data_IF_458290063277
#
_entry.id   IF_458290063277
#
_cell.length_a   1.000
_cell.length_b   1.000
_cell.length_c   1.000
_cell.angle_alpha   90.00
_cell.angle_beta   90.00
_cell.angle_gamma   90.00
#
_symmetry.space_group_name_H-M   'P 1'
#
loop_
_entity.id
_entity.type
_entity.pdbx_description
1 polymer ?
#
# COMPACT_ATOMS: atom_id res chain seq x y z
N UNK A 1 -38.53 17.46 34.31
CA UNK A 1 -39.20 16.34 34.68
C UNK A 1 -37.52 15.38 34.65
N UNK A 2 -37.47 14.73 35.79
CA UNK A 2 -36.43 14.09 36.18
C UNK A 2 -36.34 12.98 35.48
N UNK A 3 -35.39 11.70 35.89
CA UNK A 3 -35.63 10.20 35.81
C UNK A 3 -35.00 9.53 34.53
N UNK A 4 -33.86 8.64 34.54
CA UNK A 4 -33.14 8.17 35.67
C UNK A 4 -32.14 7.28 34.76
N UNK A 5 -30.68 7.41 35.20
CA UNK A 5 -30.04 6.24 34.93
C UNK A 5 -30.05 4.87 35.30
N UNK A 6 -29.73 4.31 34.89
CA UNK A 6 -29.14 2.79 35.06
C UNK A 6 -28.29 2.53 34.81
N UNK A 7 -27.54 1.85 35.77
CA UNK A 7 -26.03 1.33 35.82
C UNK A 7 -26.72 -0.61 35.89
N UNK A 8 -26.10 -0.62 34.98
CA UNK A 8 -25.69 -2.44 35.42
C UNK A 8 -24.80 -2.73 35.22
N UNK A 9 -24.10 -3.15 35.89
CA UNK A 9 -22.52 -3.81 36.63
C UNK A 9 -22.78 -5.41 36.65
N UNK A 10 -22.32 -6.13 35.36
CA UNK A 10 -22.43 -7.42 35.38
C UNK A 10 -20.60 -8.25 35.47
N UNK A 11 -20.49 -8.39 36.53
CA UNK A 11 -19.23 -9.11 36.87
C UNK A 11 -19.77 -10.43 37.25
N UNK A 12 -18.79 -11.87 36.58
CA UNK A 12 -18.76 -12.87 36.92
C UNK A 12 -17.44 -13.81 35.54
N UNK A 13 -16.61 -14.50 35.50
CA UNK A 13 -15.82 -15.02 36.75
C UNK A 13 -14.31 -15.78 36.10
N UNK A 14 -13.72 -15.61 36.12
CA UNK A 14 -12.51 -16.26 35.69
C UNK A 14 -12.37 -17.39 36.03
N UNK A 15 -12.15 -18.38 35.12
CA UNK A 15 -12.12 -20.12 35.12
C UNK A 15 -11.03 -19.96 34.32
N UNK A 16 -9.89 -20.56 35.36
CA UNK A 16 -8.58 -21.07 34.30
C UNK A 16 -8.42 -22.20 34.43
N UNK A 17 -8.74 -23.28 33.12
CA UNK A 17 -8.06 -24.73 33.10
C UNK A 17 -6.75 -24.43 32.08
N UNK A 18 -5.89 -25.04 33.05
CA UNK A 18 -4.34 -25.54 33.04
C UNK A 18 -4.73 -27.53 32.45
N UNK A 19 -4.64 -27.33 31.07
CA UNK A 19 -3.99 -28.56 30.67
C UNK A 19 -2.54 -29.27 30.35
N UNK A 20 -2.06 -29.25 31.28
CA UNK A 20 -0.86 -29.90 30.61
C UNK A 20 -1.02 -31.33 29.75
N UNK A 21 -0.46 -31.10 28.49
CA UNK A 21 -0.25 -32.16 27.77
C UNK A 21 1.33 -32.52 27.61
N UNK A 22 1.51 -33.58 28.50
CA UNK A 22 3.02 -34.11 28.28
C UNK A 22 2.83 -35.17 26.87
N UNK A 23 3.54 -34.75 25.90
CA UNK A 23 3.74 -35.14 24.27
C UNK A 23 5.20 -36.13 24.75
N UNK A 24 5.29 -37.13 24.57
CA UNK A 24 6.52 -37.79 24.47
C UNK A 24 6.96 -38.28 23.21
N UNK A 25 7.55 -37.31 22.56
CA UNK A 25 7.61 -37.87 20.87
C UNK A 25 8.96 -38.85 21.18
N UNK A 26 8.66 -40.41 20.50
CA UNK A 26 9.76 -41.37 19.98
C UNK A 26 10.71 -40.36 19.02
N UNK A 27 11.79 -40.18 19.48
CA UNK A 27 13.12 -39.83 18.51
C UNK A 27 13.20 -41.12 17.36
N UNK A 28 12.83 -40.85 16.65
CA UNK A 28 13.49 -41.70 14.83
C UNK A 28 14.78 -40.59 14.17
N UNK A 29 15.22 -41.48 13.91
CA UNK A 29 17.06 -41.22 13.62
C UNK A 29 17.12 -40.73 12.43
N UNK A 30 17.76 -39.71 12.03
CA UNK A 30 18.65 -39.12 10.82
C UNK A 30 17.56 -38.05 10.19
N UNK A 31 16.98 -37.07 9.97
CA UNK A 31 16.73 -35.93 9.54
C UNK A 31 17.85 -34.95 9.68
N UNK A 32 18.21 -34.80 9.13
CA UNK A 32 19.55 -33.24 9.22
C UNK A 32 19.01 -31.80 9.33
N UNK A 33 18.91 -31.93 10.65
CA UNK A 33 17.49 -31.27 11.63
C UNK A 33 18.20 -29.52 10.78
N UNK A 34 17.21 -28.62 10.04
CA UNK A 34 17.36 -27.47 10.01
C UNK A 34 17.55 -26.65 11.12
N UNK A 35 18.81 -26.40 10.89
CA UNK A 35 19.45 -24.79 12.27
C UNK A 35 19.20 -23.50 11.76
N UNK A 36 18.78 -22.49 12.94
CA UNK A 36 18.94 -21.14 12.25
C UNK A 36 19.26 -20.67 12.92
N UNK A 37 20.15 -19.56 11.47
CA UNK A 37 21.08 -18.63 11.98
C UNK A 37 20.29 -17.25 12.27
N UNK A 38 21.24 -16.47 13.31
CA UNK A 38 21.25 -14.99 12.93
C UNK A 38 21.95 -14.60 12.14
N UNK A 39 21.65 -13.84 11.04
CA UNK A 39 22.58 -12.95 10.03
C UNK A 39 21.68 -11.06 10.04
N UNK A 40 23.06 -10.19 10.06
CA UNK A 40 22.96 -8.93 10.19
C UNK A 40 23.37 -7.95 8.99
N UNK A 41 22.19 -7.36 8.58
CA UNK A 41 22.64 -6.91 7.37
C UNK A 41 22.40 -5.43 7.36
N UNK A 42 23.23 -4.47 7.70
CA UNK A 42 23.17 -2.92 7.74
C UNK A 42 23.20 -2.61 6.49
N UNK A 43 22.07 -1.39 6.53
CA UNK A 43 21.79 -0.13 5.32
C UNK A 43 22.52 1.10 5.91
N UNK A 44 22.77 1.87 4.77
CA UNK A 44 23.44 3.61 5.21
C UNK A 44 24.87 3.64 5.53
N UNK A 45 24.92 4.72 6.51
CA UNK A 45 24.51 5.28 6.60
C UNK A 45 23.37 6.40 6.36
N UNK A 46 22.25 6.95 6.10
CA UNK A 46 21.50 7.59 5.79
C UNK A 46 21.76 8.77 6.62
N UNK A 47 21.89 10.15 5.93
CA UNK A 47 22.18 11.77 6.60
C UNK A 47 20.71 12.59 6.59
N UNK A 48 20.30 12.60 7.78
CA UNK A 48 19.00 13.41 7.87
C UNK A 48 19.45 14.46 8.69
N UNK A 49 19.37 15.75 7.95
CA UNK A 49 19.57 17.12 8.34
C UNK A 49 21.14 16.60 9.02
N UNK A 50 21.49 17.73 10.06
CA UNK A 50 22.71 16.93 10.70
C UNK A 50 22.99 15.65 11.50
N UNK A 51 22.17 14.68 11.43
CA UNK A 51 22.38 13.48 11.83
C UNK A 51 22.49 12.67 11.11
N UNK A 52 23.43 10.95 11.31
CA UNK A 52 23.36 9.94 10.84
C UNK A 52 22.77 9.09 11.30
N UNK A 53 21.56 8.14 10.82
CA UNK A 53 21.29 6.50 11.21
C UNK A 53 21.57 5.31 10.20
N UNK A 54 21.74 4.60 10.86
CA UNK A 54 22.16 2.96 10.39
C UNK A 54 20.86 2.40 10.10
N UNK A 55 19.87 1.59 9.27
CA UNK A 55 18.91 0.72 9.48
C UNK A 55 19.72 -0.60 9.83
N UNK A 56 19.46 -1.11 10.79
CA UNK A 56 19.88 -2.68 10.71
C UNK A 56 19.02 -3.89 10.85
N UNK A 57 19.03 -4.83 9.94
CA UNK A 57 18.35 -5.52 9.47
C UNK A 57 18.74 -6.90 9.90
N UNK A 58 18.13 -7.75 11.27
CA UNK A 58 17.83 -8.43 11.65
C UNK A 58 17.30 -10.04 11.01
N UNK A 59 17.66 -10.74 10.16
CA UNK A 59 17.52 -11.79 9.48
C UNK A 59 17.62 -13.04 9.77
N UNK A 60 16.52 -14.54 10.19
CA UNK A 60 17.05 -15.41 10.12
C UNK A 60 17.35 -16.19 8.71
N UNK A 61 18.25 -17.09 8.53
CA UNK A 61 18.63 -18.00 7.43
C UNK A 61 18.80 -19.34 7.84
N UNK A 62 18.07 -20.37 7.50
CA UNK A 62 18.00 -21.90 7.33
C UNK A 62 19.45 -22.21 7.00
N UNK A 63 19.97 -23.09 8.22
CA UNK A 63 21.57 -23.77 7.75
C UNK A 63 21.67 -25.57 7.45
N UNK A 64 21.89 -25.97 7.62
CA UNK A 64 22.75 -27.42 7.47
C UNK A 64 21.10 -28.42 6.83
N UNK A 65 20.49 -27.51 6.07
CA UNK A 65 19.26 -28.08 5.34
C UNK A 65 19.35 -28.33 3.94
N UNK A 66 18.98 -28.53 2.91
CA UNK A 66 18.30 -28.25 0.90
C UNK A 66 17.18 -27.64 1.55
N UNK A 67 16.94 -26.38 1.00
CA UNK A 67 15.65 -25.67 1.02
C UNK A 67 15.48 -26.17 -0.70
N UNK A 68 13.94 -26.61 -0.94
CA UNK A 68 14.23 -26.68 -2.50
C UNK A 68 13.94 -25.51 -3.06
N UNK A 69 13.85 -24.28 -3.17
CA UNK A 69 14.26 -22.89 -3.11
C UNK A 69 14.73 -22.22 -2.51
N UNK A 70 15.81 -21.41 -2.70
CA UNK A 70 17.07 -20.51 -2.05
C UNK A 70 16.43 -19.45 -1.51
N UNK A 71 15.39 -18.79 -2.65
CA UNK A 71 14.73 -17.70 -1.85
C UNK A 71 13.97 -17.66 -0.29
N UNK A 72 13.26 -18.92 -0.15
CA UNK A 72 12.53 -19.50 0.94
C UNK A 72 13.36 -19.69 2.52
N UNK A 73 14.82 -19.26 2.00
CA UNK A 73 16.07 -19.62 3.25
C UNK A 73 16.12 -18.20 3.90
N UNK A 74 15.72 -17.50 3.82
CA UNK A 74 15.89 -16.26 4.63
C UNK A 74 14.78 -15.46 5.10
N UNK A 75 14.50 -14.95 6.34
CA UNK A 75 13.59 -14.03 6.31
C UNK A 75 13.66 -13.05 7.25
N UNK A 76 13.33 -11.34 7.52
CA UNK A 76 13.24 -10.50 8.59
C UNK A 76 12.34 -10.92 9.94
N UNK A 77 13.29 -10.58 10.87
CA UNK A 77 12.89 -10.76 12.17
C UNK A 77 12.62 -9.55 13.03
N UNK A 78 13.54 -8.83 12.53
CA UNK A 78 13.86 -7.62 13.00
C UNK A 78 14.29 -6.62 12.59
N UNK A 79 13.84 -5.09 12.87
CA UNK A 79 14.53 -3.98 12.69
C UNK A 79 14.95 -3.20 13.67
N UNK A 80 15.70 -2.38 13.37
CA UNK A 80 16.60 -1.19 14.10
C UNK A 80 16.92 -0.14 13.63
N UNK A 81 16.38 0.92 13.37
CA UNK A 81 17.16 1.98 13.27
C UNK A 81 18.07 2.74 14.35
N UNK A 82 19.23 3.03 14.37
CA UNK A 82 20.61 3.48 15.23
C UNK A 82 21.35 4.27 14.57
N UNK A 83 21.12 5.60 15.77
CA UNK A 83 22.28 6.71 15.13
C UNK A 83 23.69 6.55 15.18
N UNK A 84 24.31 7.48 15.15
CA UNK A 84 25.69 7.08 14.70
C UNK A 84 26.40 7.13 16.56
N UNK A 85 25.82 6.92 17.91
CA UNK A 85 26.17 6.85 19.00
C UNK A 85 26.00 5.34 19.84
N UNK A 86 25.03 4.69 18.15
CA UNK A 86 24.66 3.38 18.17
C UNK A 86 23.45 3.29 18.91
N UNK A 87 22.48 4.65 19.80
CA UNK A 87 21.13 4.24 20.24
C UNK A 87 20.30 4.20 19.68
N UNK A 88 18.75 2.88 19.69
CA UNK A 88 18.24 2.39 18.85
C UNK A 88 17.01 3.61 19.14
N UNK A 89 16.78 4.11 17.80
CA UNK A 89 14.86 5.56 17.82
C UNK A 89 14.08 4.54 17.73
N UNK A 90 14.47 3.26 16.77
CA UNK A 90 13.13 2.09 16.42
C UNK A 90 13.72 1.11 16.14
N UNK A 91 12.74 0.32 16.65
CA UNK A 91 12.68 -1.27 16.68
C UNK A 91 11.37 -1.88 16.86
N UNK A 92 11.53 -3.08 15.99
CA UNK A 92 10.01 -3.88 15.05
C UNK A 92 10.29 -4.85 14.89
N UNK A 93 9.90 -5.92 15.65
CA UNK A 93 9.89 -7.35 15.50
C UNK A 93 9.34 -8.23 14.65
N UNK A 94 9.32 -9.24 13.82
CA UNK A 94 8.16 -9.74 13.03
C UNK A 94 8.71 -11.18 13.67
N UNK A 95 7.26 -12.31 13.57
CA UNK A 95 7.41 -13.59 14.21
C UNK A 95 7.57 -13.96 12.93
N UNK A 96 8.33 -15.77 12.78
CA UNK A 96 8.19 -16.26 11.45
C UNK A 96 7.80 -17.54 11.93
N UNK A 97 7.39 -18.37 10.66
CA UNK A 97 7.32 -19.86 11.72
C UNK A 97 7.89 -20.59 10.26
N UNK A 98 8.60 -22.01 10.63
CA UNK A 98 9.46 -22.80 9.57
C UNK A 98 8.46 -23.98 9.56
N UNK A 99 8.21 -24.63 7.70
CA UNK A 99 7.33 -25.68 7.42
C UNK A 99 8.42 -26.39 6.49
N UNK A 100 9.19 -27.92 7.11
CA UNK A 100 9.68 -28.56 7.22
C UNK A 100 11.47 -27.65 7.01
N UNK A 101 11.64 -27.58 6.19
CA UNK A 101 13.29 -26.76 5.44
C UNK A 101 13.27 -25.40 5.59
N UNK A 102 11.73 -24.30 5.02
CA UNK A 102 11.95 -23.40 4.89
C UNK A 102 10.79 -22.85 5.61
N UNK A 103 11.04 -21.26 5.61
CA UNK A 103 10.06 -20.44 6.30
C UNK A 103 8.95 -20.32 5.50
N UNK A 104 7.32 -20.13 5.93
CA UNK A 104 6.15 -20.21 5.72
C UNK A 104 6.13 -19.17 4.78
N UNK A 105 6.72 -17.97 5.10
CA UNK A 105 6.47 -16.56 4.64
C UNK A 105 7.95 -16.19 4.64
N UNK A 106 8.06 -15.19 3.94
CA UNK A 106 9.96 -14.26 3.72
C UNK A 106 9.24 -12.78 3.55
N UNK A 107 9.52 -12.03 4.73
CA UNK A 107 9.43 -11.07 5.30
C UNK A 107 11.07 -10.64 4.52
N UNK A 108 10.75 -9.32 4.09
CA UNK A 108 12.45 -7.87 3.73
C UNK A 108 11.83 -7.09 3.92
N UNK A 109 12.82 -6.09 3.85
CA UNK A 109 13.45 -4.83 4.16
C UNK A 109 13.80 -4.13 2.91
N UNK A 110 13.62 -3.01 2.24
CA UNK A 110 14.55 -2.02 1.93
C UNK A 110 14.29 -0.70 2.40
N UNK A 111 14.98 0.14 2.27
CA UNK A 111 15.51 1.34 2.72
C UNK A 111 15.93 2.73 1.76
N UNK A 112 15.30 3.47 1.58
CA UNK A 112 15.90 4.67 0.48
C UNK A 112 15.34 5.27 1.46
N UNK A 113 16.64 6.58 0.92
CA UNK A 113 16.97 8.03 1.23
C UNK A 113 15.35 8.76 0.74
N UNK A 114 14.82 9.45 1.60
CA UNK A 114 13.08 9.88 1.19
C UNK A 114 13.89 12.02 1.38
N UNK A 115 13.84 12.39 0.02
CA UNK A 115 14.51 13.73 -0.13
C UNK A 115 13.55 14.17 -0.53
N UNK A 116 12.88 15.87 0.05
CA UNK A 116 11.66 16.57 0.26
C UNK A 116 12.62 17.79 -0.29
N UNK A 117 11.50 18.89 -0.76
CA UNK A 117 12.24 20.32 -0.96
C UNK A 117 13.55 20.92 -0.24
N UNK A 118 12.96 20.73 1.34
CA UNK A 118 14.01 21.43 1.96
C UNK A 118 14.24 20.84 4.07
N UNK A 119 14.17 19.36 3.31
CA UNK A 119 13.89 17.72 4.41
C UNK A 119 14.06 16.76 4.03
N UNK A 120 14.56 15.59 4.75
CA UNK A 120 14.77 13.92 4.63
C UNK A 120 14.23 13.53 5.27
N UNK A 121 13.67 12.52 4.73
CA UNK A 121 13.14 10.80 5.61
C UNK A 121 13.74 9.87 5.04
N UNK A 122 13.47 9.04 5.85
CA UNK A 122 13.45 7.40 5.00
C UNK A 122 12.85 6.60 4.76
N UNK A 123 12.22 5.98 3.44
CA UNK A 123 11.45 5.70 3.35
C UNK A 123 11.74 3.83 3.46
N UNK A 124 10.89 3.20 4.17
CA UNK A 124 11.09 1.57 4.46
C UNK A 124 9.94 1.03 3.63
N UNK A 125 10.57 0.05 2.95
CA UNK A 125 9.52 -0.51 1.77
C UNK A 125 9.28 -2.15 2.61
N UNK A 126 8.19 -2.93 2.84
CA UNK A 126 8.47 -3.94 3.64
C UNK A 126 7.76 -4.83 2.21
N UNK A 127 8.32 -6.35 1.95
CA UNK A 127 8.14 -6.81 0.73
C UNK A 127 7.28 -8.50 1.42
N UNK A 128 6.76 -9.21 1.21
CA UNK A 128 6.14 -10.56 2.02
C UNK A 128 6.16 -11.22 0.77
N UNK A 129 6.48 -12.81 0.84
CA UNK A 129 6.36 -13.30 -0.29
C UNK A 129 5.63 -15.04 0.77
N UNK A 130 4.75 -15.55 0.35
CA UNK A 130 3.91 -15.53 -1.07
C UNK A 130 3.30 -14.33 -0.88
N UNK A 131 2.87 -13.31 -1.60
CA UNK A 131 1.82 -12.41 -2.16
C UNK A 131 0.86 -12.55 -3.21
N UNK A 132 -0.70 -11.82 -2.65
CA UNK A 132 -1.38 -11.64 -3.62
C UNK A 132 -0.59 -11.09 -4.90
N UNK A 133 -1.64 -10.91 -5.84
CA UNK A 133 -1.02 -10.30 -7.03
C UNK A 133 -0.90 -8.62 -6.77
N UNK A 134 -0.20 -7.67 -6.95
CA UNK A 134 -0.35 -6.38 -6.53
C UNK A 134 -0.30 -6.06 -5.34
N UNK A 135 -0.25 -6.80 -4.40
CA UNK A 135 -0.27 -6.81 -2.70
C UNK A 135 1.30 -7.59 -2.51
N UNK A 136 1.34 -7.65 -0.75
CA UNK A 136 2.33 -7.80 0.21
C UNK A 136 3.73 -6.71 0.16
N UNK A 137 3.07 -6.02 -0.58
CA UNK A 137 4.31 -4.63 0.42
C UNK A 137 3.41 -3.44 0.75
N UNK A 138 4.71 -2.77 1.79
CA UNK A 138 3.85 -2.22 2.63
C UNK A 138 4.96 -0.71 2.70
N UNK A 139 4.85 0.36 3.09
CA UNK A 139 5.66 1.41 3.09
C UNK A 139 5.39 2.52 4.72
N UNK A 140 6.58 2.57 4.93
CA UNK A 140 6.56 3.38 6.22
C UNK A 140 7.62 4.28 5.76
N UNK A 141 6.83 5.93 6.47
CA UNK A 141 7.74 7.24 6.44
C UNK A 141 8.71 7.04 7.64
N UNK A 142 9.98 7.47 7.79
CA UNK A 142 10.29 7.60 9.11
C UNK A 142 11.14 9.34 8.75
N UNK A 143 10.67 10.21 9.65
CA UNK A 143 11.63 11.89 9.96
C UNK A 143 11.90 12.30 10.87
N UNK A 144 12.76 13.51 11.05
CA UNK A 144 13.24 13.85 12.20
C UNK A 144 11.86 14.49 12.61
N UNK A 145 11.04 14.63 13.83
CA UNK A 145 10.04 15.51 14.62
C UNK A 145 10.65 15.83 15.69
N UNK A 146 11.14 16.99 16.07
CA UNK A 146 11.49 17.47 17.85
C UNK A 146 12.72 17.37 17.41
N UNK A 147 13.81 17.03 16.62
CA UNK A 147 15.46 16.24 16.78
C UNK A 147 15.26 15.17 16.84
N UNK A 148 14.32 14.43 17.43
CA UNK A 148 14.36 12.50 17.25
C UNK A 148 13.88 12.12 16.27
N UNK A 149 14.02 10.83 15.59
CA UNK A 149 13.68 10.12 14.42
C UNK A 149 12.33 9.26 15.27
N UNK A 150 11.16 9.65 14.47
CA UNK A 150 9.89 8.59 14.60
C UNK A 150 9.45 8.21 13.35
N UNK A 151 8.63 7.46 13.22
CA UNK A 151 7.47 7.17 12.20
C UNK A 151 6.69 8.30 12.36
N UNK A 152 6.49 8.86 10.63
CA UNK A 152 5.12 9.55 10.69
C UNK A 152 4.30 9.19 10.48
N UNK A 153 3.91 7.87 10.08
CA UNK A 153 2.80 7.01 9.99
C UNK A 153 3.16 4.89 10.57
N UNK A 154 2.00 4.35 10.49
CA UNK A 154 2.40 3.14 10.62
C UNK A 154 2.65 2.60 8.94
N UNK A 155 2.86 1.47 8.72
CA UNK A 155 3.24 1.03 7.60
C UNK A 155 1.58 1.23 6.57
N UNK A 156 1.60 2.05 5.05
CA UNK A 156 0.74 1.82 4.38
C UNK A 156 0.63 0.57 3.42
N UNK A 157 -0.53 -0.21 3.36
CA UNK A 157 -0.67 -1.14 2.66
C UNK A 157 -1.57 -0.71 1.76
N UNK A 158 -1.48 -0.92 0.45
CA UNK A 158 -1.88 -1.33 -0.83
C UNK A 158 -2.47 -2.04 -1.97
N UNK A 159 -3.11 -2.55 -2.72
CA UNK A 159 -3.00 -3.32 -3.56
C UNK A 159 -2.77 -2.28 -4.95
N UNK A 160 -1.51 -2.63 -5.07
CA UNK A 160 -0.97 -1.40 -5.97
C UNK A 160 1.20 -1.20 -5.25
N UNK A 161 1.08 -0.35 -5.93
CA UNK A 161 3.04 0.08 -5.69
C UNK A 161 2.95 1.51 -5.84
N UNK A 162 4.15 2.03 -4.94
CA UNK A 162 4.53 3.32 -5.25
C UNK A 162 5.26 3.46 -6.99
N UNK A 163 4.49 4.92 -7.29
CA UNK A 163 4.40 5.13 -8.85
C UNK A 163 5.92 5.37 -9.26
N UNK A 164 7.18 5.63 -8.64
CA UNK A 164 8.21 5.97 -8.43
C UNK A 164 8.54 4.98 -7.68
N UNK A 165 9.72 4.04 -8.77
CA UNK A 165 10.35 2.34 -8.11
C UNK A 165 11.26 2.99 -7.03
N UNK A 166 11.53 2.77 -5.80
CA UNK A 166 12.87 2.85 -5.08
C UNK A 166 13.95 2.20 -5.81
N UNK A 167 15.28 3.29 -6.25
CA UNK A 167 16.25 2.47 -6.95
C UNK A 167 17.24 2.17 -5.93
N UNK A 168 17.10 2.28 -5.14
CA UNK A 168 18.08 1.54 -3.15
C UNK A 168 18.86 3.14 -3.30
N UNK A 169 18.58 4.14 -3.56
CA UNK A 169 19.12 4.97 -3.28
C UNK A 169 18.00 6.34 -2.82
N UNK A 170 18.22 7.59 -3.34
CA UNK A 170 17.14 8.59 -3.00
C UNK A 170 16.11 8.73 -3.83
N UNK A 171 14.89 8.43 -2.92
CA UNK A 171 14.23 8.97 -3.45
C UNK A 171 13.55 10.36 -3.52
N UNK A 172 13.21 10.62 -4.50
CA UNK A 172 12.53 12.20 -4.18
C UNK A 172 11.36 12.11 -4.21
N UNK A 173 10.44 13.06 -3.61
CA UNK A 173 8.86 13.52 -3.21
C UNK A 173 9.01 14.23 -4.63
N UNK A 174 7.40 13.98 -4.98
CA UNK A 174 7.28 14.61 -6.22
C UNK A 174 6.15 15.90 -5.39
N UNK A 175 6.17 16.92 -6.32
CA UNK A 175 5.26 17.97 -6.10
C UNK A 175 3.91 18.02 -6.71
N UNK A 176 2.84 17.87 -6.58
CA UNK A 176 1.42 17.20 -7.17
C UNK A 176 0.78 19.16 -7.94
N UNK A 177 -0.14 19.60 -8.84
CA UNK A 177 -0.38 20.56 -9.04
C UNK A 177 -1.07 21.14 -8.05
N UNK A 178 -1.20 22.05 -7.68
CA UNK A 178 -2.18 22.94 -6.56
C UNK A 178 -2.22 22.10 -5.41
N UNK A 179 -1.14 21.47 -5.01
CA UNK A 179 -1.04 20.66 -3.98
C UNK A 179 0.20 21.60 -3.33
N UNK A 180 0.09 22.15 -2.12
CA UNK A 180 1.59 23.01 -1.27
C UNK A 180 2.09 21.56 -0.41
N UNK A 181 3.30 20.80 -0.89
CA UNK A 181 3.69 19.82 -0.15
C UNK A 181 3.98 19.05 -1.20
N UNK A 182 5.02 18.42 0.18
CA UNK A 182 5.57 17.26 -0.79
C UNK A 182 5.17 15.74 -0.86
N UNK A 183 4.61 15.32 -2.23
CA UNK A 183 3.64 13.37 -2.03
C UNK A 183 4.64 12.54 -2.36
N UNK A 184 3.99 11.33 -1.59
CA UNK A 184 4.48 9.93 -2.43
C UNK A 184 3.46 10.04 -3.39
N UNK A 185 3.40 9.35 -4.46
CA UNK A 185 2.65 8.64 -5.59
C UNK A 185 2.42 7.17 -5.54
N UNK A 186 0.88 6.75 -5.31
CA UNK A 186 1.09 5.24 -4.81
C UNK A 186 -0.09 5.21 -6.50
N UNK A 187 0.29 3.92 -6.81
CA UNK A 187 -0.80 3.46 -7.90
C UNK A 187 -1.03 2.60 -7.65
N UNK A 188 -2.84 2.89 -6.88
CA UNK A 188 -3.79 1.96 -6.95
C UNK A 188 -4.45 0.92 -7.75
N UNK A 189 -4.85 -0.50 -7.52
CA UNK A 189 -5.33 -1.20 -8.77
C UNK A 189 -6.80 -1.37 -8.45
N UNK A 190 -7.87 -0.42 -9.39
CA UNK A 190 -9.35 -0.44 -9.28
C UNK A 190 -9.74 -1.54 -10.17
N UNK A 191 -8.91 -2.63 -10.33
CA UNK A 191 -9.72 -3.89 -11.14
C UNK A 191 -9.30 -3.80 -12.60
N UNK A 192 -9.27 -2.60 -12.99
CA UNK A 192 -9.34 -1.71 -14.74
C UNK A 192 -8.64 -1.25 -15.01
N UNK A 193 -7.76 -0.56 -14.02
CA UNK A 193 -6.70 0.68 -13.94
C UNK A 193 -6.26 1.25 -12.71
N UNK A 194 -4.25 1.86 -12.91
CA UNK A 194 -4.87 2.43 -11.83
C UNK A 194 -4.85 4.06 -12.05
N UNK A 195 -5.41 4.34 -10.36
CA UNK A 195 -5.25 5.50 -10.02
C UNK A 195 -3.88 6.04 -9.46
N UNK A 196 -3.14 7.12 -9.86
CA UNK A 196 -2.41 7.69 -9.19
C UNK A 196 -2.79 8.62 -7.63
N UNK A 197 -2.63 7.87 -6.76
CA UNK A 197 -3.22 8.57 -5.25
C UNK A 197 -2.14 9.25 -4.47
N UNK A 198 -2.52 10.70 -4.73
CA UNK A 198 -0.40 11.28 -3.57
C UNK A 198 -1.06 11.54 -2.48
N UNK A 199 -0.05 10.78 -1.69
CA UNK A 199 0.11 10.89 0.20
C UNK A 199 1.23 11.75 -0.06
N UNK A 200 0.89 12.78 0.94
CA UNK A 200 1.45 14.05 1.73
C UNK A 200 2.23 13.88 3.26
N UNK A 201 3.78 13.66 2.67
CA UNK A 201 4.63 13.66 3.72
C UNK A 201 4.81 15.05 4.29
N UNK A 202 4.29 15.29 5.64
CA UNK A 202 4.54 16.51 6.19
C UNK A 202 5.44 16.34 6.96
N UNK A 203 6.97 16.99 6.77
CA UNK A 203 8.13 16.62 7.52
C UNK A 203 7.87 17.87 8.68
N UNK A 204 6.93 18.81 8.63
CA UNK A 204 6.86 19.82 10.15
C UNK A 204 5.79 19.24 10.76
N UNK A 205 4.86 18.60 10.61
CA UNK A 205 3.77 17.78 11.66
C UNK A 205 4.65 16.46 11.87
N UNK A 206 5.39 15.63 11.27
CA UNK A 206 5.71 14.44 11.28
C UNK A 206 4.59 13.33 11.31
N UNK A 207 3.88 13.61 9.83
CA UNK A 207 2.95 12.60 9.45
C UNK A 207 2.74 12.52 7.82
N UNK A 208 2.24 10.99 7.68
CA UNK A 208 1.94 11.16 6.49
C UNK A 208 0.17 10.99 6.18
N UNK A 209 -0.15 11.68 5.37
CA UNK A 209 -1.71 11.48 5.39
C UNK A 209 -2.09 11.79 3.89
N UNK A 210 -3.67 11.68 3.83
CA UNK A 210 -4.25 11.65 2.47
C UNK A 210 -3.79 13.32 1.56
N UNK A 211 -2.97 13.67 0.40
CA UNK A 211 -3.01 14.95 -0.13
C UNK A 211 -4.19 15.64 -0.39
N UNK A 212 -4.88 14.79 -0.45
CA UNK A 212 -6.37 15.36 -0.81
C UNK A 212 -7.53 15.06 -0.02
N UNK A 213 -8.64 16.15 0.42
CA UNK A 213 -10.01 15.93 0.68
C UNK A 213 -10.81 16.27 -0.09
N UNK A 214 -11.07 15.57 -0.84
CA UNK A 214 -12.56 16.19 -2.17
C UNK A 214 -13.36 15.91 -1.42
N UNK A 215 -14.66 17.44 -1.95
CA UNK A 215 -16.18 16.95 -1.79
C UNK A 215 -16.96 17.27 -3.12
N UNK A 216 -17.73 16.42 -3.49
CA UNK A 216 -18.50 16.39 -4.74
C UNK A 216 -19.48 16.66 -4.33
N UNK A 217 -20.79 17.92 -4.70
CA UNK A 217 -21.64 18.15 -4.20
C UNK A 217 -22.58 17.71 -5.57
N UNK A 218 -23.41 16.49 -5.27
CA UNK A 218 -24.66 15.97 -6.18
C UNK A 218 -25.81 15.84 -5.76
N UNK A 219 -26.56 15.41 -6.82
CA UNK A 219 -28.13 15.69 -6.41
C UNK A 219 -28.35 14.89 -5.07
N UNK A 220 -27.45 13.61 -5.09
CA UNK A 220 -27.71 12.80 -3.58
C UNK A 220 -27.14 13.12 -2.38
N UNK A 221 -26.23 14.92 -2.57
CA UNK A 221 -25.97 15.26 -1.63
C UNK A 221 -23.72 15.29 -1.73
N UNK A 222 -23.18 15.43 -0.72
CA UNK A 222 -21.75 15.42 -0.66
C UNK A 222 -21.26 14.42 -0.86
N UNK A 223 -20.31 13.90 -1.90
CA UNK A 223 -19.73 12.74 -1.62
C UNK A 223 -18.27 13.00 -1.92
N UNK A 224 -17.44 12.14 -1.15
CA UNK A 224 -16.09 12.01 -1.60
C UNK A 224 -15.13 11.66 -2.70
N UNK A 225 -15.55 12.56 -3.69
CA UNK A 225 -14.82 12.16 -4.86
C UNK A 225 -14.00 13.37 -4.88
N UNK A 226 -12.66 12.56 -5.49
CA UNK A 226 -11.75 13.10 -5.81
C UNK A 226 -11.23 13.13 -7.68
N UNK A 227 -10.70 13.65 -8.45
CA UNK A 227 -10.35 13.46 -9.88
C UNK A 227 -8.97 13.18 -9.56
N UNK A 228 -8.57 12.34 -9.81
CA UNK A 228 -6.86 11.91 -9.87
C UNK A 228 -6.51 11.24 -11.60
N UNK A 229 -4.75 11.55 -11.39
CA UNK A 229 -4.62 10.97 -12.66
C UNK A 229 -4.64 9.54 -13.01
N UNK A 230 -4.61 8.79 -14.16
CA UNK A 230 -5.15 7.36 -13.90
C UNK A 230 -3.65 6.46 -15.30
N UNK A 231 -3.30 5.15 -14.66
CA UNK A 231 -2.41 4.45 -16.03
C UNK A 231 -3.41 3.32 -16.46
N UNK A 232 -3.34 3.82 -17.71
CA UNK A 232 -3.73 1.80 -18.54
C UNK A 232 -3.28 1.70 -19.71
N UNK A 233 -3.06 0.39 -20.25
CA UNK A 233 -2.75 0.15 -21.21
C UNK A 233 -4.01 -0.36 -21.83
N UNK A 234 -4.61 0.46 -23.39
CA UNK A 234 -5.45 -0.09 -24.13
C UNK A 234 -5.25 -1.48 -24.41
N UNK A 235 -6.19 -2.69 -24.30
CA UNK A 235 -6.11 -3.92 -25.29
C UNK A 235 -7.56 -3.67 -25.92
N UNK A 236 -7.43 -3.09 -27.32
CA UNK A 236 -8.84 -3.40 -27.96
C UNK A 236 -9.34 -4.32 -28.35
N UNK A 237 -10.72 -4.80 -28.17
CA UNK A 237 -11.46 -6.31 -28.90
C UNK A 237 -11.30 -6.46 -29.71
N UNK A 238 -11.40 -7.60 -30.13
CA UNK A 238 -11.33 -8.65 -31.56
C UNK A 238 -12.61 -7.91 -32.33
N UNK A 239 -13.66 -7.69 -31.38
CA UNK A 239 -15.09 -7.19 -32.22
C UNK A 239 -14.80 -6.29 -33.03
N UNK A 240 -15.42 -6.05 -34.22
CA UNK A 240 -15.08 -4.76 -35.10
C UNK A 240 -15.94 -3.85 -34.66
N UNK A 241 -16.77 -3.37 -34.16
CA UNK A 241 -17.13 -2.73 -33.03
C UNK A 241 -18.02 -2.71 -31.94
N UNK A 242 -17.93 -2.29 -30.91
CA UNK A 242 -18.76 -1.83 -29.91
C UNK A 242 -19.28 -0.19 -29.48
N UNK A 243 -20.19 -0.69 -28.37
CA UNK A 243 -20.71 0.99 -28.03
C UNK A 243 -19.90 1.14 -26.35
N UNK A 244 -20.26 2.57 -26.23
CA UNK A 244 -20.26 2.87 -24.92
C UNK A 244 -21.16 3.91 -24.55
N UNK A 245 -21.63 3.52 -23.22
CA UNK A 245 -22.80 4.77 -22.35
C UNK A 245 -21.75 6.09 -22.01
N UNK A 246 -21.61 7.11 -22.77
CA UNK A 246 -20.93 7.97 -22.07
C UNK A 246 -21.42 9.14 -21.37
N UNK A 247 -21.44 9.65 -20.27
CA UNK A 247 -21.68 10.69 -19.59
C UNK A 247 -21.26 11.99 -19.31
N UNK A 248 -22.32 13.18 -19.86
CA UNK A 248 -21.20 14.43 -19.64
C UNK A 248 -20.64 14.42 -18.06
N UNK A 249 -21.32 14.04 -16.81
CA UNK A 249 -20.64 14.09 -15.95
C UNK A 249 -20.26 12.75 -14.97
N UNK A 250 -19.58 12.87 -14.03
CA UNK A 250 -19.25 11.47 -13.76
C UNK A 250 -20.19 11.55 -12.55
N UNK A 251 -21.42 11.42 -12.79
CA UNK A 251 -22.13 11.03 -12.10
C UNK A 251 -23.88 10.39 -12.70
N UNK A 252 -24.25 9.67 -12.25
CA UNK A 252 -25.74 8.69 -12.48
C UNK A 252 -26.56 9.67 -13.12
N UNK A 253 -27.65 9.94 -13.80
CA UNK A 253 -28.88 10.36 -13.72
C UNK A 253 -28.74 12.30 -13.92
N UNK A 254 -27.47 12.61 -14.35
CA UNK A 254 -26.79 14.03 -14.49
C UNK A 254 -27.20 13.87 -16.02
N UNK A 255 -27.84 14.39 -17.02
CA UNK A 255 -27.78 14.65 -18.27
C UNK A 255 -28.32 13.28 -19.19
N UNK A 256 -28.47 13.72 -20.68
CA UNK A 256 -28.58 11.79 -21.31
C UNK A 256 -26.97 11.51 -21.80
N UNK A 257 -27.03 10.18 -21.34
CA UNK A 257 -25.63 9.57 -22.09
C UNK A 257 -26.09 9.48 -23.54
N UNK A 258 -24.78 9.82 -23.87
CA UNK A 258 -24.53 9.56 -25.62
C UNK A 258 -24.12 7.80 -25.88
N UNK A 259 -24.32 7.19 -27.04
CA UNK A 259 -24.01 6.62 -27.15
C UNK A 259 -22.64 6.41 -28.32
N UNK A 260 -21.49 5.95 -27.80
CA UNK A 260 -20.39 6.25 -28.28
C UNK A 260 -20.28 4.91 -29.85
N UNK A 261 -19.89 4.89 -30.72
CA UNK A 261 -19.33 3.58 -31.35
C UNK A 261 -18.06 3.71 -30.96
N UNK A 262 -17.88 2.39 -30.29
CA UNK A 262 -15.81 2.21 -30.67
C UNK A 262 -15.44 1.19 -31.69
N UNK A 263 -14.78 1.53 -32.06
CA UNK A 263 -13.72 0.91 -32.85
C UNK A 263 -12.37 0.52 -32.48
N UNK A 264 -12.04 -0.84 -32.98
CA UNK A 264 -10.69 -1.17 -32.96
C UNK A 264 -9.62 -0.34 -32.81
N UNK A 265 -9.66 0.59 -34.41
CA UNK A 265 -8.77 1.64 -34.96
C UNK A 265 -9.44 2.81 -34.10
N UNK A 266 -10.01 3.11 -33.05
CA UNK A 266 -10.70 3.89 -32.51
C UNK A 266 -9.42 4.83 -32.01
N UNK A 267 -9.35 6.51 -31.61
CA UNK A 267 -8.24 7.16 -30.53
C UNK A 267 -9.26 7.14 -29.41
N UNK A 268 -9.02 6.31 -28.67
CA UNK A 268 -9.32 6.48 -27.18
C UNK A 268 -7.78 7.17 -26.25
N UNK A 269 -8.18 8.71 -25.70
CA UNK A 269 -7.63 8.92 -24.50
C UNK A 269 -8.10 8.70 -22.90
N UNK A 270 -7.34 8.69 -22.35
CA UNK A 270 -7.60 8.51 -20.84
C UNK A 270 -7.12 9.50 -20.50
N UNK A 271 -8.24 10.40 -19.67
CA UNK A 271 -7.54 11.82 -19.41
C UNK A 271 -7.71 12.27 -17.66
N UNK A 272 -8.93 11.27 -17.08
CA UNK A 272 -8.53 11.42 -15.08
C UNK A 272 -9.74 10.03 -14.80
N UNK A 273 -9.35 9.92 -14.05
CA UNK A 273 -10.64 9.17 -13.26
C UNK A 273 -10.90 10.19 -11.89
N UNK A 274 -12.43 9.51 -11.64
CA UNK A 274 -13.21 9.96 -10.46
C UNK A 274 -14.04 9.38 -9.44
N UNK A 275 -13.65 9.62 -8.33
CA UNK A 275 -13.58 8.10 -7.42
C UNK A 275 -13.23 8.74 -5.96
N UNK A 276 -13.62 7.58 -4.85
CA UNK A 276 -13.37 7.54 -3.66
C UNK A 276 -12.33 6.67 -3.65
N UNK A 277 -10.89 7.29 -2.56
CA UNK A 277 -10.15 6.28 -2.42
C UNK A 277 -10.13 6.09 -1.00
N UNK A 278 -10.19 5.27 -0.34
CA UNK A 278 -10.18 4.44 0.86
C UNK A 278 -9.02 4.75 2.25
N UNK A 279 -8.84 5.25 2.99
CA UNK A 279 -7.67 5.45 3.59
C UNK A 279 -8.00 5.36 5.41
N UNK A 280 -7.75 3.89 5.67
CA UNK A 280 -8.42 3.26 6.97
C UNK A 280 -7.42 3.15 7.28
N UNK A 281 -7.16 3.80 8.91
CA UNK A 281 -6.46 3.03 9.43
C UNK A 281 -6.65 2.55 10.75
N UNK A 282 -5.85 1.06 11.14
CA UNK A 282 -5.93 0.37 12.14
C UNK A 282 -5.00 0.01 13.06
N UNK A 283 -4.80 -1.25 13.61
CA UNK A 283 -4.12 -1.70 14.84
C UNK A 283 -2.48 -2.16 13.71
N UNK A 284 -2.77 -2.60 12.55
CA UNK A 284 -1.75 -3.12 11.97
C UNK A 284 -0.89 -1.87 11.43
N UNK A 285 -2.21 -1.08 10.62
CA UNK A 285 -1.44 0.13 9.73
C UNK A 285 -2.84 0.69 9.19
N UNK A 286 -1.99 1.33 7.91
CA UNK A 286 -3.19 2.05 6.95
C UNK A 286 -3.64 1.40 5.77
N UNK A 287 -4.70 1.35 5.27
CA UNK A 287 -4.94 0.48 4.41
C UNK A 287 -5.32 1.76 2.94
N UNK A 288 -4.79 1.74 1.99
CA UNK A 288 -5.01 2.16 0.85
C UNK A 288 -5.84 1.86 -0.36
N UNK A 289 -7.02 1.33 -0.81
CA UNK A 289 -7.71 1.11 -1.55
C UNK A 289 -8.74 1.88 -2.48
N UNK A 290 -9.10 1.71 -3.49
CA UNK A 290 -10.31 1.83 -4.09
C UNK A 290 -11.46 1.87 -3.52
N UNK A 291 -11.97 3.04 -3.45
CA UNK A 291 -13.64 3.25 -3.22
C UNK A 291 -14.46 2.12 -4.60
N UNK A 292 -15.63 1.98 -4.68
CA UNK A 292 -16.65 0.65 -5.84
C UNK A 292 -16.60 1.47 -6.61
N UNK A 293 -16.69 2.35 -6.81
CA UNK A 293 -17.16 3.10 -7.85
C UNK A 293 -16.64 4.63 -8.23
N UNK A 294 -15.71 4.15 -9.44
CA UNK A 294 -14.58 5.05 -10.08
C UNK A 294 -15.81 5.02 -11.54
N UNK A 295 -15.34 6.31 -11.56
CA UNK A 295 -16.04 7.04 -13.01
C UNK A 295 -14.39 7.38 -14.33
N UNK A 296 -13.87 7.10 -15.31
CA UNK A 296 -13.18 7.43 -15.87
C UNK A 296 -13.65 8.75 -17.27
N UNK A 297 -13.26 9.16 -17.25
CA UNK A 297 -13.11 10.88 -18.19
C UNK A 297 -12.39 10.03 -19.59
N UNK A 298 -12.86 10.09 -20.37
CA UNK A 298 -12.20 9.60 -21.72
C UNK A 298 -12.74 10.43 -22.78
N UNK A 299 -11.71 10.23 -24.14
CA UNK A 299 -11.96 10.73 -25.19
C UNK A 299 -11.49 9.99 -26.40
N UNK A 300 -13.22 9.96 -27.08
CA UNK A 300 -13.55 8.68 -28.29
C UNK A 300 -13.31 9.42 -29.45
N UNK A 301 -12.76 9.42 -30.29
CA UNK A 301 -12.40 9.86 -31.72
C UNK A 301 -13.20 11.38 -31.86
N UNK A 302 -12.41 12.29 -30.73
CA UNK A 302 -12.35 13.62 -30.47
C UNK A 302 -13.72 13.82 -29.40
N UNK A 303 -14.97 12.98 -28.96
CA UNK A 303 -15.67 13.22 -28.41
C UNK A 303 -15.45 12.93 -26.64
N UNK A 304 -15.51 13.49 -25.72
CA UNK A 304 -15.43 13.35 -24.53
C UNK A 304 -16.80 13.34 -23.48
N UNK A 305 -16.53 12.81 -21.99
CA UNK A 305 -17.16 12.60 -21.41
C UNK A 305 -16.54 10.89 -20.72
N UNK A 306 -17.70 11.07 -19.89
CA UNK A 306 -17.38 9.78 -18.62
C UNK A 306 -18.52 8.93 -18.85
N UNK A 307 -17.59 7.54 -18.04
CA UNK A 307 -18.10 6.25 -18.48
C UNK A 307 -17.71 5.61 -17.04
N UNK A 308 -18.32 4.51 -16.64
CA UNK A 308 -18.07 3.89 -15.46
C UNK A 308 -18.73 2.27 -14.84
N UNK A 309 -19.04 1.97 -15.85
CA UNK A 309 -19.47 0.47 -15.87
C UNK A 309 -18.44 -0.60 -16.58
N UNK A 310 -18.56 -2.20 -15.99
CA UNK A 310 -17.11 -3.13 -16.41
C UNK A 310 -17.90 -3.30 -17.99
N UNK A 311 -19.14 -3.05 -18.84
CA UNK A 311 -19.54 -3.55 -20.12
C UNK A 311 -18.65 -1.80 -20.85
N UNK A 312 -19.06 -0.62 -20.56
CA UNK A 312 -17.99 0.22 -20.56
C UNK A 312 -16.75 0.16 -20.74
N UNK A 313 -15.67 0.34 -19.81
CA UNK A 313 -14.54 -0.30 -19.35
C UNK A 313 -14.26 -1.31 -20.40
N UNK A 314 -14.68 -2.42 -20.37
CA UNK A 314 -14.28 -3.26 -21.64
C UNK A 314 -14.73 -3.02 -23.06
N UNK A 315 -15.46 -2.39 -22.94
CA UNK A 315 -15.55 -2.36 -24.86
C UNK A 315 -14.45 -1.26 -25.24
N UNK A 316 -14.22 -0.17 -24.21
CA UNK A 316 -12.98 0.67 -24.70
C UNK A 316 -11.24 -0.03 -24.20
N UNK A 317 -11.58 -1.38 -24.05
CA UNK A 317 -10.48 -2.35 -24.00
C UNK A 317 -9.68 -2.27 -23.18
N UNK A 318 -10.54 -2.04 -22.10
CA UNK A 318 -9.50 -2.03 -20.55
C UNK A 318 -9.59 -3.77 -19.82
N UNK A 319 -8.20 -3.83 -19.35
CA UNK A 319 -8.16 -5.38 -18.64
C UNK A 319 -9.45 -5.43 -17.63
N UNK A 320 -9.89 -6.96 -17.37
CA UNK A 320 -10.27 -6.96 -16.40
C UNK A 320 -9.66 -8.02 -15.38
N UNK A 321 -9.61 -7.46 -13.99
CA UNK A 321 -9.29 -8.84 -12.94
C UNK A 321 -10.12 -9.36 -12.76
N UNK A 322 -9.21 -10.88 -13.28
CA UNK A 322 -9.89 -12.52 -12.93
C UNK A 322 -10.56 -13.11 -11.54
#
# INVERSE_FOLDING_TARGET
MTYSKIIVAIGLAALIYTHVLVSTQEQLSGQDSATVEDVTRELGPFQLSDQRFTVVLHERHITGATVPDPEWQTTLAEIEIKDEQGAVHYRESFPYEISGNEFSEILSASVELLQGHDRSGLLVTYGSIPSTPLGGQSWQVFGLFENKLVPFSKPIYAEGELATEPNGGVLRTETEPNLQGEVLNFRVWTGNFFVLFPVRVDFLMGKVIPAWRCFKVTARGNLPQCQYRLETDRQPQEEEMTFVRMHPEAEEGIGSADHIVVKRDSQVEFLAAEGEVRWEEDEQGVGLAPGDDFWIKVRIDGKEGWIHTQEDFAAIGLPQAR
#
